data_IF_652439289017
#
_entry.id   IF_652439289017
#
_cell.length_a   1.000
_cell.length_b   1.000
_cell.length_c   1.000
_cell.angle_alpha   90.00
_cell.angle_beta   90.00
_cell.angle_gamma   90.00
#
_symmetry.space_group_name_H-M   'P 1'
#
loop_
_entity.id
_entity.type
_entity.pdbx_description
1 polymer ?
#
# COMPACT_ATOMS: atom_id res chain seq x y z
N UNK A 1 10.67 -19.09 -21.91
CA UNK A 1 9.72 -18.47 -20.61
C UNK A 1 10.52 -16.89 -20.02
N UNK A 2 9.80 -15.85 -20.52
CA UNK A 2 10.01 -14.80 -20.06
C UNK A 2 9.45 -14.27 -19.15
N UNK A 3 10.52 -13.81 -18.43
CA UNK A 3 10.51 -13.64 -16.79
C UNK A 3 9.91 -12.03 -16.51
N UNK A 4 9.33 -12.00 -16.22
CA UNK A 4 8.60 -9.72 -15.44
C UNK A 4 8.67 -9.37 -14.09
N UNK A 5 8.54 -8.68 -13.92
CA UNK A 5 8.56 -8.03 -12.89
C UNK A 5 7.02 -6.58 -13.47
N UNK A 6 6.06 -7.13 -12.33
CA UNK A 6 5.35 -5.63 -11.85
C UNK A 6 4.97 -5.60 -10.87
N UNK A 7 4.64 -4.06 -10.34
CA UNK A 7 4.05 -3.60 -9.53
C UNK A 7 2.55 -3.44 -9.41
N UNK A 8 1.17 -4.23 -8.67
CA UNK A 8 0.35 -4.24 -8.94
C UNK A 8 -0.98 -3.42 -7.73
N UNK A 9 -1.04 -2.22 -7.51
CA UNK A 9 -1.88 -1.85 -6.46
C UNK A 9 -3.10 -2.57 -6.56
N UNK A 10 -3.83 -3.25 -7.43
CA UNK A 10 -5.21 -3.97 -7.37
C UNK A 10 -4.75 -5.48 -6.36
N UNK A 11 -3.29 -5.78 -6.84
CA UNK A 11 -3.36 -6.95 -5.70
C UNK A 11 -3.08 -6.45 -4.02
N UNK A 12 -1.68 -5.22 -3.98
CA UNK A 12 -1.96 -4.56 -2.86
C UNK A 12 -3.46 -4.53 -1.92
N UNK A 13 -3.95 -3.82 -2.74
CA UNK A 13 -5.86 -3.35 -2.43
C UNK A 13 -6.55 -4.48 -1.63
N UNK A 14 -6.29 -6.31 -2.86
CA UNK A 14 -6.89 -7.51 -2.57
C UNK A 14 -6.35 -8.06 -1.53
N UNK A 15 -5.13 -8.12 -1.47
CA UNK A 15 -3.73 -8.71 -0.26
C UNK A 15 -4.72 -8.02 1.12
N UNK A 16 -4.38 -6.79 1.26
CA UNK A 16 -4.78 -5.93 1.86
C UNK A 16 -6.20 -6.53 2.55
N UNK A 17 -7.19 -6.43 1.78
CA UNK A 17 -8.56 -6.90 2.39
C UNK A 17 -8.42 -8.51 2.62
N UNK A 18 -7.71 -8.98 2.57
CA UNK A 18 -7.15 -10.86 2.94
C UNK A 18 -6.79 -10.42 4.30
N UNK A 19 -5.56 -9.70 4.20
CA UNK A 19 -4.96 -9.38 6.09
C UNK A 19 -6.12 -8.73 6.99
N UNK A 20 -6.85 -8.22 6.62
CA UNK A 20 -7.61 -7.51 7.23
C UNK A 20 -9.00 -8.79 7.84
N UNK A 21 -9.39 -9.75 6.55
CA UNK A 21 -10.36 -10.44 6.90
C UNK A 21 -10.00 -11.61 8.01
N UNK A 22 -7.92 -11.72 8.31
CA UNK A 22 -7.82 -12.73 9.28
C UNK A 22 -6.07 -11.93 9.73
N UNK A 23 -6.93 -11.27 10.46
CA UNK A 23 -5.75 -9.87 11.24
C UNK A 23 -4.80 -10.82 12.38
N UNK A 24 -5.21 -11.92 12.67
CA UNK A 24 -4.44 -12.87 13.50
C UNK A 24 -3.31 -13.58 12.90
N UNK A 25 -3.51 -13.71 11.75
CA UNK A 25 -1.95 -14.58 10.67
C UNK A 25 -1.37 -13.50 10.58
N UNK A 26 -1.15 -12.38 10.73
CA UNK A 26 -0.75 -10.76 10.20
C UNK A 26 -0.10 -9.97 11.49
N UNK A 27 0.54 -10.63 12.67
CA UNK A 27 0.99 -9.84 13.67
C UNK A 27 2.01 -8.30 13.24
N UNK A 28 2.73 -8.89 12.24
CA UNK A 28 3.47 -7.59 11.33
C UNK A 28 2.30 -6.73 10.07
N UNK A 29 1.45 -6.28 10.73
CA UNK A 29 0.37 -6.17 10.27
C UNK A 29 -0.47 -4.79 10.78
N UNK A 30 -0.23 -5.50 12.58
CA UNK A 30 -1.18 -4.68 13.44
C UNK A 30 -1.47 -3.62 13.67
N UNK A 31 -0.66 -2.70 13.16
CA UNK A 31 -0.36 -1.07 13.26
C UNK A 31 -1.63 -0.39 11.87
N UNK A 32 -1.21 -1.37 10.69
CA UNK A 32 -1.50 -0.98 9.71
C UNK A 32 -3.37 -1.28 9.62
N UNK A 33 -3.50 -3.01 10.26
CA UNK A 33 -4.59 -3.81 10.40
C UNK A 33 -5.89 -2.17 11.38
N UNK A 34 -5.09 -1.93 12.55
CA UNK A 34 -6.01 -1.23 13.58
C UNK A 34 -6.44 0.41 12.56
N UNK A 35 -5.36 0.95 11.63
CA UNK A 35 -5.62 2.02 11.09
C UNK A 35 -6.68 1.70 9.98
N UNK A 36 -6.54 1.00 8.95
CA UNK A 36 -7.33 0.55 8.06
C UNK A 36 -8.69 0.23 8.66
N UNK A 37 -8.90 -0.98 9.29
CA UNK A 37 -10.50 -1.30 9.68
C UNK A 37 -10.95 0.02 9.80
N UNK A 38 -11.17 1.00 10.51
CA UNK A 38 -11.77 2.34 10.88
C UNK A 38 -11.79 2.97 9.54
N UNK A 39 -11.37 3.24 8.80
CA UNK A 39 -11.68 3.20 7.29
C UNK A 39 -11.94 2.21 6.54
N UNK A 40 -12.32 1.19 7.01
CA UNK A 40 -13.27 0.57 6.49
C UNK A 40 -14.54 0.42 6.55
N UNK A 41 -14.91 0.34 8.21
CA UNK A 41 -16.13 0.67 8.57
C UNK A 41 -16.57 2.05 8.43
N UNK A 42 -15.79 3.39 8.00
CA UNK A 42 -16.81 4.42 7.22
C UNK A 42 -16.99 4.31 5.97
N UNK A 43 -16.62 3.28 4.84
CA UNK A 43 -17.18 3.00 3.73
C UNK A 43 -18.48 2.49 3.97
N UNK A 44 -18.86 1.77 5.01
CA UNK A 44 -20.10 0.94 4.97
C UNK A 44 -19.84 -0.57 4.28
N UNK A 45 -20.98 -0.81 4.63
CA UNK A 45 -21.47 -2.73 4.24
C UNK A 45 -21.05 -2.61 2.63
N UNK A 46 -20.36 -3.70 2.33
CA UNK A 46 -19.75 -4.44 1.12
C UNK A 46 -21.02 -4.97 0.31
N UNK A 47 -21.80 -4.12 -0.79
CA UNK A 47 -22.73 -4.62 -1.47
C UNK A 47 -22.58 -5.64 -2.74
N UNK A 48 -21.48 -5.44 -3.21
CA UNK A 48 -20.53 -6.17 -4.44
C UNK A 48 -20.06 -7.70 -4.89
N UNK A 49 -20.16 -8.37 -3.30
CA UNK A 49 -19.26 -9.38 -3.07
C UNK A 49 -18.36 -9.56 -3.29
N UNK A 50 -17.77 -8.36 -3.29
CA UNK A 50 -16.09 -8.53 -3.57
C UNK A 50 -14.99 -8.60 -2.29
N UNK A 51 -15.96 -8.29 -0.64
CA UNK A 51 -15.14 -9.16 -0.01
C UNK A 51 -15.24 -10.19 0.31
N UNK A 52 -16.63 -11.50 -0.05
CA UNK A 52 -16.46 -12.20 -0.11
C UNK A 52 -15.45 -12.73 -1.40
N UNK A 53 -15.20 -12.60 -2.38
CA UNK A 53 -14.63 -13.60 -3.53
C UNK A 53 -12.88 -13.40 -2.92
N UNK A 54 -12.96 -12.16 -2.47
CA UNK A 54 -11.26 -11.47 -2.35
C UNK A 54 -10.37 -12.28 -1.20
N UNK A 55 -11.63 -12.83 -0.31
CA UNK A 55 -11.29 -13.76 1.21
C UNK A 55 -11.02 -14.95 0.74
N UNK A 56 -11.50 -15.53 -0.34
CA UNK A 56 -11.30 -17.24 -0.85
C UNK A 56 -10.18 -17.64 -0.78
N UNK A 57 -10.28 -19.12 -0.26
CA UNK A 57 -8.90 -19.51 -0.50
C UNK A 57 -8.05 -19.24 -1.81
N UNK A 58 -8.82 -19.77 -2.93
CA UNK A 58 -8.01 -18.72 -4.36
C UNK A 58 -9.52 -18.20 -4.30
N UNK A 59 -8.48 -16.56 -5.24
CA UNK A 59 -9.05 -15.47 -5.45
C UNK A 59 -9.68 -15.58 -6.90
N UNK A 60 -10.90 -15.30 -7.32
CA UNK A 60 -11.30 -15.67 -8.71
C UNK A 60 -10.17 -14.81 -9.72
N UNK A 61 -9.89 -15.59 -10.84
CA UNK A 61 -8.57 -14.70 -11.71
C UNK A 61 -9.33 -13.61 -12.48
N UNK A 62 -10.48 -13.21 -12.51
CA UNK A 62 -10.89 -11.88 -12.91
C UNK A 62 -10.21 -10.78 -12.24
N UNK A 63 -10.52 -11.03 -11.20
CA UNK A 63 -10.67 -10.09 -9.95
C UNK A 63 -8.66 -9.81 -9.81
N UNK A 64 -7.59 -10.23 -10.19
CA UNK A 64 -6.73 -10.37 -9.97
C UNK A 64 -5.82 -10.35 -11.30
N UNK A 65 -6.47 -9.57 -12.17
CA UNK A 65 -5.90 -9.97 -13.63
C UNK A 65 -4.58 -9.56 -13.91
N UNK A 66 -3.52 -10.49 -14.12
CA UNK A 66 -1.80 -10.37 -14.54
C UNK A 66 -1.43 -9.56 -15.25
N UNK A 67 -0.82 -8.63 -14.49
CA UNK A 67 -0.29 -7.32 -15.22
C UNK A 67 0.66 -7.46 -16.27
N UNK A 68 0.27 -7.01 -17.68
CA UNK A 68 0.94 -7.21 -18.90
C UNK A 68 2.18 -6.01 -18.81
N UNK A 69 2.43 -5.12 -17.95
CA UNK A 69 3.18 -4.16 -17.74
C UNK A 69 4.08 -3.94 -16.33
N UNK A 70 5.08 -3.28 -15.94
CA UNK A 70 5.65 -3.48 -15.07
C UNK A 70 5.16 -2.70 -14.36
N UNK A 71 4.32 -1.51 -14.16
CA UNK A 71 3.78 -1.02 -13.55
C UNK A 71 2.76 0.27 -14.46
N UNK A 72 1.35 0.22 -13.62
CA UNK A 72 -0.10 1.10 -14.03
C UNK A 72 -0.93 0.82 -12.77
N UNK A 73 -1.36 2.69 -12.88
CA UNK A 73 -2.33 2.99 -11.68
C UNK A 73 -2.97 1.71 -11.42
N UNK A 74 -3.87 1.95 -10.10
CA UNK A 74 -5.24 1.51 -10.11
C UNK A 74 -6.80 1.25 -11.13
N UNK A 75 -6.65 2.44 -11.56
CA UNK A 75 -7.87 2.67 -12.75
C UNK A 75 -7.40 1.68 -13.80
N UNK A 76 -6.14 1.51 -14.63
CA UNK A 76 -6.10 0.68 -15.54
C UNK A 76 -6.25 -0.42 -14.88
N UNK A 77 -6.04 -1.29 -13.96
CA UNK A 77 -5.70 -2.59 -13.10
C UNK A 77 -7.35 -2.97 -12.89
N UNK A 78 -8.15 -2.01 -12.66
CA UNK A 78 -9.41 -2.13 -12.27
C UNK A 78 -10.24 -2.20 -13.37
N UNK A 79 -10.08 -1.49 -14.35
CA UNK A 79 -10.83 -1.61 -15.52
C UNK A 79 -10.22 -2.51 -16.23
N UNK A 80 -9.64 -3.49 -16.00
CA UNK A 80 -8.95 -4.61 -16.77
C UNK A 80 -10.59 -5.71 -16.46
N UNK A 81 -10.70 -5.92 -15.19
CA UNK A 81 -11.94 -6.14 -15.01
C UNK A 81 -13.26 -6.78 -15.90
N UNK A 82 -13.40 -5.94 -16.43
CA UNK A 82 -14.24 -5.36 -17.43
C UNK A 82 -13.49 -6.54 -18.95
N UNK A 83 -12.71 -6.88 -19.09
CA UNK A 83 -12.47 -7.97 -20.11
C UNK A 83 -12.50 -9.13 -20.14
N UNK A 84 -13.08 -9.78 -18.88
CA UNK A 84 -13.48 -11.00 -18.26
C UNK A 84 -14.68 -11.08 -19.23
N UNK A 85 -14.56 -12.32 -19.77
CA UNK A 85 -15.84 -12.95 -20.67
C UNK A 85 -16.91 -13.49 -19.43
N UNK A 86 -17.36 -13.67 -19.90
CA UNK A 86 -19.03 -14.30 -18.72
C UNK A 86 -18.65 -15.81 -19.21
N UNK A 87 -18.19 -16.51 -19.31
CA UNK A 87 -17.79 -17.49 -19.43
C UNK A 87 -16.65 -17.39 -18.40
N UNK A 88 -15.52 -16.85 -18.43
CA UNK A 88 -14.61 -17.04 -17.67
C UNK A 88 -15.09 -16.70 -16.14
N UNK A 89 -16.22 -15.66 -16.15
CA UNK A 89 -16.48 -15.44 -14.50
C UNK A 89 -17.66 -16.42 -14.42
N UNK A 90 -17.86 -17.42 -14.92
CA UNK A 90 -18.95 -18.47 -14.39
C UNK A 90 -17.54 -19.45 -14.23
N UNK A 91 -16.78 -19.97 -14.68
CA UNK A 91 -15.41 -20.82 -14.19
C UNK A 91 -14.99 -20.74 -13.34
N UNK A 92 -15.05 -19.01 -12.81
CA UNK A 92 -14.14 -19.01 -11.55
C UNK A 92 -15.19 -19.28 -10.17
N UNK A 93 -16.29 -18.34 -10.65
CA UNK A 93 -17.54 -18.34 -9.62
C UNK A 93 -18.21 -18.78 -10.19
N UNK A 94 -19.39 -19.35 -8.90
CA UNK A 94 -21.11 -20.21 -9.61
C UNK A 94 -21.63 -19.10 -8.18
N UNK A 95 -21.80 -18.06 -8.79
CA UNK A 95 -22.74 -16.85 -8.35
C UNK A 95 -24.41 -16.49 -9.12
N UNK A 96 -24.94 -17.34 -8.58
CA UNK A 96 -26.01 -16.84 -9.23
C UNK A 96 -26.71 -15.54 -9.57
N UNK A 97 -26.20 -14.30 -8.84
CA UNK A 97 -26.33 -13.02 -9.45
C UNK A 97 -25.57 -11.97 -10.19
N UNK A 98 -24.05 -12.62 -9.80
CA UNK A 98 -22.86 -12.37 -11.13
C UNK A 98 -23.33 -13.42 -12.54
N UNK A 99 -23.94 -14.28 -12.04
CA UNK A 99 -24.25 -14.96 -13.64
C UNK A 99 -25.25 -14.64 -14.02
N UNK A 100 -26.13 -14.01 -13.59
CA UNK A 100 -27.68 -12.90 -14.30
C UNK A 100 -27.34 -11.68 -14.73
N UNK A 101 -26.70 -10.88 -13.92
CA UNK A 101 -25.75 -9.95 -15.04
C UNK A 101 -24.50 -9.32 -14.56
N UNK A 102 -23.57 -10.40 -15.45
CA UNK A 102 -22.49 -9.85 -14.94
C UNK A 102 -21.62 -8.70 -15.32
N UNK A 103 -21.94 -7.93 -16.31
CA UNK A 103 -21.24 -5.99 -16.14
C UNK A 103 -21.88 -5.72 -14.81
N UNK A 104 -23.47 -5.64 -14.97
CA UNK A 104 -23.20 -4.72 -13.43
C UNK A 104 -22.63 -4.83 -11.97
N UNK A 105 -22.79 -6.40 -11.77
CA UNK A 105 -21.88 -6.99 -11.04
C UNK A 105 -20.48 -6.24 -10.95
N UNK A 106 -19.60 -6.58 -11.97
CA UNK A 106 -18.67 -6.17 -12.23
C UNK A 106 -17.90 -4.31 -12.06
N UNK A 107 -19.04 -3.86 -12.75
CA UNK A 107 -19.36 -2.45 -12.52
C UNK A 107 -19.33 -2.30 -11.20
N UNK A 108 -19.59 -2.47 -10.08
CA UNK A 108 -19.90 -2.69 -8.88
C UNK A 108 -18.74 -2.71 -8.33
N UNK A 109 -18.29 -4.10 -8.56
CA UNK A 109 -17.05 -4.39 -8.05
C UNK A 109 -15.63 -3.40 -8.20
N UNK A 110 -15.39 -2.72 -9.18
CA UNK A 110 -14.62 -1.67 -9.77
C UNK A 110 -15.04 -0.42 -8.98
N UNK A 111 -16.31 0.00 -8.92
CA UNK A 111 -16.45 1.03 -7.79
C UNK A 111 -15.68 0.92 -6.37
N UNK A 112 -16.85 0.38 -6.04
CA UNK A 112 -15.56 -0.90 -4.23
C UNK A 112 -14.66 -1.15 -4.34
N UNK A 113 -13.53 -1.52 -5.09
CA UNK A 113 -11.96 -1.76 -5.36
C UNK A 113 -11.57 -0.33 -5.45
N UNK A 114 -12.13 0.46 -6.06
CA UNK A 114 -11.70 2.30 -5.73
C UNK A 114 -12.05 2.55 -4.45
N UNK A 115 -13.20 2.68 -4.32
CA UNK A 115 -13.29 2.83 -2.50
C UNK A 115 -12.47 1.93 -1.35
N UNK A 116 -12.16 1.07 -1.79
CA UNK A 116 -11.61 0.41 -1.08
C UNK A 116 -9.81 0.73 -0.72
N UNK A 117 -9.35 0.85 -1.89
CA UNK A 117 -8.05 1.44 -2.74
C UNK A 117 -8.18 2.32 -1.98
N UNK A 118 -8.53 3.37 -2.29
CA UNK A 118 -8.35 4.84 -1.70
C UNK A 118 -8.69 5.66 -0.07
N UNK A 119 -9.72 4.24 0.66
CA UNK A 119 -9.47 4.57 1.80
C UNK A 119 -8.17 3.93 2.15
N UNK A 120 -7.66 2.79 2.50
CA UNK A 120 -7.07 1.84 2.71
C UNK A 120 -5.17 1.53 2.04
N UNK A 121 -5.03 1.78 1.00
CA UNK A 121 -4.39 2.08 0.32
C UNK A 121 -3.62 2.85 -0.26
N UNK A 122 -4.15 3.85 -1.10
CA UNK A 122 -4.15 4.84 -1.64
C UNK A 122 -2.99 6.35 -0.81
N UNK A 123 -3.93 6.00 0.65
CA UNK A 123 -2.88 6.96 1.97
C UNK A 123 -1.49 6.30 2.15
N UNK A 124 -1.21 5.05 1.82
CA UNK A 124 -0.03 4.73 1.90
C UNK A 124 0.76 3.98 1.24
N UNK A 125 0.22 4.33 -0.22
CA UNK A 125 1.19 3.96 -1.60
C UNK A 125 2.62 4.25 -1.83
N UNK A 126 2.55 5.42 -1.58
CA UNK A 126 4.08 6.11 -1.97
C UNK A 126 4.96 5.28 -0.98
N UNK A 127 5.11 5.09 0.13
CA UNK A 127 5.97 4.18 1.05
C UNK A 127 5.84 3.21 0.59
N UNK A 128 4.38 2.18 0.71
CA UNK A 128 4.62 0.95 -0.30
C UNK A 128 4.84 0.82 -1.43
N UNK A 129 4.92 1.21 -2.60
CA UNK A 129 5.22 1.31 -3.94
C UNK A 129 6.84 1.67 -3.72
N UNK A 130 7.51 2.64 -2.81
CA UNK A 130 9.00 2.20 -2.44
C UNK A 130 9.72 1.42 -2.22
N UNK A 131 8.62 0.69 -1.51
CA UNK A 131 9.42 -1.01 -0.91
C UNK A 131 9.24 -1.85 -2.27
N UNK A 132 8.13 -1.86 -3.05
CA UNK A 132 8.14 -2.63 -4.04
C UNK A 132 8.95 -2.85 -5.00
N UNK A 133 9.14 -1.58 -5.54
CA UNK A 133 10.00 -1.07 -6.58
C UNK A 133 11.49 -1.70 -6.11
N UNK A 134 11.93 -1.09 -4.82
CA UNK A 134 13.18 -1.28 -4.70
C UNK A 134 13.53 -2.90 -4.10
N UNK A 135 12.56 -4.01 -4.20
CA UNK A 135 12.60 -4.91 -4.62
C UNK A 135 12.67 -5.38 -5.81
N UNK A 136 12.33 -4.79 -6.73
CA UNK A 136 12.18 -5.01 -8.09
C UNK A 136 13.45 -4.76 -8.90
N UNK A 137 13.89 -3.62 -8.29
CA UNK A 137 15.33 -3.62 -9.00
C UNK A 137 16.76 -4.22 -7.91
N UNK A 138 16.30 -4.97 -6.77
CA UNK A 138 17.20 -6.05 -6.10
C UNK A 138 17.09 -7.36 -6.94
N UNK A 139 15.62 -7.49 -7.25
CA UNK A 139 15.56 -8.77 -8.18
C UNK A 139 15.88 -8.75 -9.59
N UNK A 140 15.88 -7.78 -9.69
CA UNK A 140 15.95 -7.33 -11.82
C UNK A 140 17.79 -7.29 -11.81
N UNK A 141 18.65 -7.41 -10.66
CA UNK A 141 19.80 -7.55 -10.47
C UNK A 141 20.03 -9.12 -10.16
N UNK A 142 19.60 -9.50 -9.30
CA UNK A 142 20.00 -10.64 -9.13
C UNK A 142 19.55 -11.39 -10.29
N UNK A 143 18.44 -11.43 -10.94
CA UNK A 143 18.01 -12.51 -12.44
C UNK A 143 18.94 -12.17 -13.04
N UNK A 144 19.93 -10.74 -13.48
CA UNK A 144 21.19 -10.55 -14.52
C UNK A 144 22.06 -11.49 -13.87
N UNK A 145 22.52 -11.72 -12.70
CA UNK A 145 23.75 -12.62 -12.57
C UNK A 145 23.68 -13.17 -11.59
N UNK A 146 22.43 -13.85 -12.14
CA UNK A 146 22.48 -15.61 -11.25
C UNK A 146 21.18 -16.73 -12.46
N UNK A 147 20.43 -15.51 -12.87
CA UNK A 147 19.19 -16.07 -13.89
C UNK A 147 18.06 -16.62 -12.96
N UNK A 148 16.81 -16.79 -13.80
CA UNK A 148 15.51 -16.89 -13.46
C UNK A 148 15.27 -17.89 -12.55
N UNK A 149 15.57 -19.51 -12.54
CA UNK A 149 15.75 -20.38 -11.81
C UNK A 149 16.37 -19.84 -10.24
N UNK A 150 17.31 -19.62 -10.08
CA UNK A 150 17.97 -18.65 -8.84
C UNK A 150 17.35 -18.06 -8.12
N UNK A 151 16.46 -16.31 -8.96
CA UNK A 151 15.35 -16.02 -8.29
C UNK A 151 14.59 -16.31 -7.68
N UNK A 152 13.89 -17.34 -8.31
CA UNK A 152 12.71 -17.84 -7.98
C UNK A 152 12.84 -18.73 -6.66
N UNK A 153 13.96 -19.41 -6.80
CA UNK A 153 14.37 -20.23 -5.29
C UNK A 153 14.77 -19.42 -4.16
N UNK A 154 14.87 -17.85 -4.35
CA UNK A 154 15.00 -16.92 -3.37
C UNK A 154 14.18 -16.37 -3.30
N UNK A 155 12.96 -16.42 -3.81
CA UNK A 155 11.54 -15.30 -3.50
C UNK A 155 10.81 -15.74 -2.13
N UNK A 156 10.40 -17.32 -1.84
CA UNK A 156 9.84 -17.57 -0.57
C UNK A 156 10.02 -19.45 -0.56
N UNK A 157 9.70 -20.00 0.80
CA UNK A 157 10.36 -21.20 0.75
C UNK A 157 8.75 -22.05 0.27
N UNK A 158 7.79 -21.31 0.31
CA UNK A 158 6.91 -22.16 -0.58
C UNK A 158 7.04 -22.02 -1.80
N UNK A 159 7.74 -21.43 -2.78
CA UNK A 159 8.04 -21.46 -4.09
C UNK A 159 9.18 -22.10 -4.34
N UNK A 160 9.03 -23.11 -5.38
CA UNK A 160 10.07 -24.28 -6.07
C UNK A 160 9.74 -24.53 -7.31
N UNK A 161 11.12 -24.38 -8.42
CA UNK A 161 11.17 -24.31 -9.94
C UNK A 161 11.62 -25.13 -10.49
N UNK A 162 11.51 -26.55 -10.86
CA UNK A 162 11.67 -27.55 -11.60
C UNK A 162 11.26 -27.55 -12.93
N UNK A 163 12.13 -26.86 -14.00
CA UNK A 163 11.37 -26.48 -15.32
C UNK A 163 10.74 -28.34 -16.11
N UNK A 164 9.54 -27.66 -16.17
CA UNK A 164 8.84 -26.56 -16.97
C UNK A 164 7.77 -25.93 -15.58
N UNK A 165 8.24 -27.17 -14.50
CA UNK A 165 7.24 -26.48 -13.42
C UNK A 165 7.34 -25.59 -12.16
N UNK A 166 6.35 -25.54 -12.14
CA UNK A 166 6.62 -23.97 -10.74
C UNK A 166 5.45 -24.84 -9.60
N UNK A 167 5.58 -24.87 -8.64
CA UNK A 167 4.92 -25.32 -7.19
C UNK A 167 5.24 -24.28 -6.66
N UNK A 168 3.74 -23.74 -6.04
CA UNK A 168 3.68 -22.84 -5.06
C UNK A 168 2.84 -23.10 -3.74
N UNK A 169 3.00 -23.25 -2.48
CA UNK A 169 2.63 -23.91 -1.52
C UNK A 169 2.34 -25.54 -2.15
N UNK A 170 0.94 -26.38 -2.07
CA UNK A 170 0.48 -27.51 -2.57
C UNK A 170 0.36 -27.25 -4.16
N UNK A 171 0.87 -26.06 -5.30
CA UNK A 171 -0.18 -26.04 -6.31
C UNK A 171 1.04 -26.53 -7.19
N UNK A 172 0.84 -26.97 -8.30
CA UNK A 172 1.81 -27.20 -9.32
C UNK A 172 1.21 -26.68 -10.40
N UNK A 173 2.07 -26.01 -11.16
CA UNK A 173 1.59 -25.79 -12.17
C UNK A 173 2.53 -25.81 -13.33
N UNK A 174 2.38 -26.34 -15.04
CA UNK A 174 3.49 -26.15 -15.96
C UNK A 174 3.28 -24.64 -16.63
N UNK A 175 4.62 -24.12 -16.59
CA UNK A 175 4.57 -22.93 -17.42
C UNK A 175 4.44 -23.03 -18.73
N UNK A 176 4.88 -23.27 -19.34
CA UNK A 176 4.52 -23.68 -20.44
C UNK A 176 5.24 -22.59 -21.40
N UNK A 177 4.16 -22.04 -22.56
CA UNK A 177 4.39 -20.82 -22.88
C UNK A 177 4.15 -19.92 -22.65
N UNK A 178 3.77 -19.63 -21.69
CA UNK A 178 2.74 -18.63 -20.10
C UNK A 178 4.38 -17.61 -20.07
N UNK A 179 3.86 -16.39 -20.01
CA UNK A 179 4.90 -15.36 -19.19
C UNK A 179 4.96 -15.65 -17.92
N UNK A 180 6.01 -15.72 -17.26
CA UNK A 180 5.84 -15.51 -15.46
C UNK A 180 6.11 -14.06 -14.94
N UNK A 181 5.01 -13.52 -14.65
CA UNK A 181 4.96 -12.32 -13.83
C UNK A 181 5.14 -12.35 -12.28
N UNK A 182 6.43 -11.78 -11.76
CA UNK A 182 6.56 -11.68 -10.17
C UNK A 182 6.21 -10.49 -9.77
N UNK A 183 5.00 -10.41 -8.81
CA UNK A 183 4.32 -9.41 -8.61
C UNK A 183 5.14 -9.45 -6.91
N UNK A 184 6.02 -8.58 -6.46
CA UNK A 184 6.36 -7.92 -4.72
C UNK A 184 4.65 -7.55 -4.28
N UNK A 185 4.94 -8.31 -2.88
CA UNK A 185 3.54 -7.60 -2.38
C UNK A 185 4.11 -7.22 -0.85
N UNK A 186 3.59 -6.38 0.21
CA UNK A 186 3.79 -6.39 1.03
C UNK A 186 2.71 -7.11 2.31
N UNK A 187 1.68 -7.54 1.65
CA UNK A 187 0.39 -7.65 2.27
C UNK A 187 0.38 -9.36 2.06
N UNK A 188 1.12 -10.29 1.35
CA UNK A 188 1.13 -11.60 1.01
C UNK A 188 1.62 -12.41 1.94
N UNK A 189 2.17 -12.14 2.88
CA UNK A 189 3.10 -12.64 3.88
C UNK A 189 1.82 -13.47 4.99
N UNK A 190 2.13 -14.65 5.75
CA UNK A 190 3.05 -15.50 5.65
C UNK A 190 3.32 -16.08 3.96
N UNK A 191 2.53 -16.25 3.39
CA UNK A 191 2.25 -17.45 2.16
C UNK A 191 3.39 -16.41 0.90
N UNK A 192 3.24 -16.88 -0.32
CA UNK A 192 3.10 -16.90 -1.68
C UNK A 192 1.59 -17.14 -2.39
N UNK A 193 1.42 -16.51 -3.36
CA UNK A 193 0.35 -16.67 -3.73
C UNK A 193 0.59 -16.61 -5.48
N UNK A 194 -0.14 -18.00 -5.99
CA UNK A 194 -0.07 -17.98 -7.53
C UNK A 194 -1.48 -17.95 -7.60
N UNK A 195 -1.34 -16.70 -9.17
CA UNK A 195 -2.10 -16.39 -10.09
C UNK A 195 -2.18 -17.53 -11.57
N UNK A 196 -2.87 -18.51 -11.53
CA UNK A 196 -3.34 -19.29 -12.64
C UNK A 196 -3.90 -19.05 -13.61
N UNK A 197 -3.84 -18.01 -14.63
CA UNK A 197 -4.41 -16.99 -15.67
C UNK A 197 -3.62 -17.55 -17.00
N UNK A 198 -5.32 -18.00 -17.69
CA UNK A 198 -4.96 -19.35 -19.15
C UNK A 198 -3.48 -18.46 -19.82
N UNK A 199 -3.62 -17.20 -19.88
CA UNK A 199 -2.89 -15.93 -20.68
C UNK A 199 -0.97 -15.67 -20.03
N UNK A 200 -1.19 -15.62 -18.74
CA UNK A 200 0.06 -15.65 -18.05
C UNK A 200 -0.14 -15.99 -16.45
N UNK A 201 1.17 -16.10 -16.18
CA UNK A 201 1.30 -16.89 -14.65
C UNK A 201 1.63 -15.72 -13.83
N UNK A 202 0.81 -15.30 -12.67
CA UNK A 202 1.40 -14.31 -12.08
C UNK A 202 2.14 -15.50 -10.54
N UNK A 203 2.87 -14.97 -9.93
CA UNK A 203 3.36 -15.15 -8.92
C UNK A 203 3.59 -13.92 -8.08
N UNK A 204 2.77 -14.03 -6.83
CA UNK A 204 2.60 -12.74 -5.83
C UNK A 204 3.75 -13.40 -4.64
N UNK A 205 4.58 -12.49 -3.76
CA UNK A 205 5.26 -12.95 -3.20
C UNK A 205 5.82 -11.99 -2.25
N UNK A 206 6.24 -12.07 -1.39
CA UNK A 206 6.74 -11.22 0.28
C UNK A 206 7.57 -10.34 -0.37
N UNK A 207 7.49 -8.90 -0.52
CA UNK A 207 8.59 -7.89 -1.01
C UNK A 207 9.46 -7.73 0.02
N UNK A 208 10.70 -8.02 -0.23
CA UNK A 208 11.67 -7.80 1.18
C UNK A 208 11.45 -6.39 1.53
N UNK A 209 11.84 -6.24 2.81
CA UNK A 209 11.70 -4.96 3.42
C UNK A 209 10.34 -4.58 4.12
N UNK A 210 9.13 -4.87 4.15
CA UNK A 210 7.39 -4.74 3.87
C UNK A 210 8.06 -4.91 5.43
N UNK A 211 9.00 -5.76 6.49
CA UNK A 211 8.43 -5.77 7.73
C UNK A 211 8.87 -4.50 8.72
N UNK A 212 9.75 -3.99 7.43
CA UNK A 212 9.46 -1.89 8.19
C UNK A 212 8.59 -1.28 8.10
N UNK A 213 7.67 -1.54 7.33
CA UNK A 213 6.62 -0.53 6.28
C UNK A 213 5.73 0.24 7.41
N UNK A 214 5.47 -0.41 9.07
CA UNK A 214 4.95 -0.19 9.83
C UNK A 214 5.29 0.11 11.23
N UNK A 215 6.76 0.08 11.29
CA UNK A 215 7.53 0.22 12.30
C UNK A 215 8.04 1.40 12.24
N UNK A 216 7.69 2.27 13.66
CA UNK A 216 7.74 3.38 14.24
C UNK A 216 9.95 3.54 14.25
N UNK A 217 10.01 4.61 13.06
CA UNK A 217 11.54 4.62 13.82
C UNK A 217 11.47 5.49 15.60
N UNK A 218 12.28 4.43 16.41
CA UNK A 218 11.67 4.14 18.00
C UNK A 218 12.91 5.31 18.60
N UNK A 219 13.76 6.42 17.11
CA UNK A 219 14.78 7.10 17.78
C UNK A 219 13.43 8.47 18.10
N UNK A 220 14.11 8.98 19.23
CA UNK A 220 13.35 10.03 19.73
C UNK A 220 13.03 11.32 18.72
N UNK A 221 11.72 11.41 18.37
CA UNK A 221 11.91 12.05 17.27
C UNK A 221 12.40 13.53 16.91
N UNK A 222 11.95 14.20 18.30
CA UNK A 222 12.38 15.67 18.60
C UNK A 222 13.83 15.87 18.60
N UNK A 223 14.80 14.27 18.84
CA UNK A 223 16.19 15.01 18.99
C UNK A 223 16.71 14.87 17.08
N UNK A 224 16.03 14.04 16.87
CA UNK A 224 16.49 13.84 15.12
C UNK A 224 15.44 14.96 14.45
N UNK A 225 14.56 15.46 14.66
CA UNK A 225 13.74 16.54 14.25
C UNK A 225 14.56 17.85 14.72
N UNK A 226 15.31 18.00 15.53
CA UNK A 226 15.99 19.43 16.29
C UNK A 226 17.68 18.97 15.17
N UNK A 227 18.18 18.17 15.12
CA UNK A 227 19.27 18.14 14.01
C UNK A 227 19.03 18.39 13.01
N UNK A 228 18.10 18.12 12.43
CA UNK A 228 17.57 18.29 11.14
C UNK A 228 17.03 20.07 10.78
N UNK A 229 16.14 20.63 11.80
CA UNK A 229 15.25 21.70 11.06
C UNK A 229 15.90 22.41 12.51
N UNK A 230 16.85 22.20 13.33
CA UNK A 230 16.99 22.86 14.33
C UNK A 230 16.45 22.99 15.93
N UNK A 231 16.42 23.23 17.22
CA UNK A 231 15.88 22.79 17.98
C UNK A 231 14.76 23.67 18.50
N UNK A 232 14.91 24.91 17.95
CA UNK A 232 13.90 26.12 17.76
C UNK A 232 12.68 25.59 17.72
N UNK A 233 13.26 25.34 15.87
CA UNK A 233 11.90 24.80 14.47
C UNK A 233 11.34 23.24 15.23
N UNK A 234 12.12 22.45 15.67
CA UNK A 234 11.66 21.26 16.12
C UNK A 234 10.93 21.30 17.25
N UNK A 235 10.87 22.31 18.33
CA UNK A 235 9.97 22.84 19.31
C UNK A 235 8.39 23.51 18.94
N UNK A 236 8.88 24.34 17.89
CA UNK A 236 7.88 25.53 17.45
C UNK A 236 7.07 24.23 16.74
N UNK A 237 7.62 23.34 15.59
CA UNK A 237 6.19 22.08 14.92
C UNK A 237 5.57 21.50 15.90
N UNK A 238 6.36 21.40 17.15
CA UNK A 238 5.82 20.37 18.16
C UNK A 238 4.61 21.02 19.00
N UNK A 239 4.56 22.51 19.37
CA UNK A 239 3.66 23.49 20.07
C UNK A 239 1.96 23.92 19.40
N UNK A 240 2.66 23.48 18.23
CA UNK A 240 2.10 24.28 17.04
C UNK A 240 0.32 22.98 16.57
N UNK A 241 0.64 22.06 17.43
CA UNK A 241 -0.23 20.50 17.34
C UNK A 241 -1.79 21.53 18.14
N UNK A 242 -1.70 22.71 18.29
CA UNK A 242 -3.30 23.92 19.09
C UNK A 242 -2.61 25.12 18.11
N UNK A 243 -3.69 25.17 17.83
CA UNK A 243 -3.82 27.41 17.18
C UNK A 243 -3.17 27.45 18.57
N UNK A 244 -2.41 28.78 18.55
CA UNK A 244 -1.13 29.51 19.11
C UNK A 244 -1.07 30.71 18.35
N UNK A 245 -0.90 31.46 19.27
CA UNK A 245 -0.19 32.91 18.68
C UNK A 245 1.37 33.00 19.01
N UNK A 246 1.47 34.15 18.35
CA UNK A 246 3.47 34.39 18.43
C UNK A 246 3.82 34.83 20.20
N UNK A 247 2.64 35.38 20.61
CA UNK A 247 3.07 35.55 22.19
C UNK A 247 2.92 34.63 22.84
N UNK A 248 2.04 33.48 22.64
CA UNK A 248 1.88 32.36 23.50
C UNK A 248 3.19 31.55 23.21
N UNK A 249 3.57 31.24 22.04
CA UNK A 249 4.53 30.55 21.90
C UNK A 249 6.33 31.39 22.33
N UNK A 250 6.38 32.08 22.51
CA UNK A 250 7.14 32.82 22.69
C UNK A 250 7.48 32.81 24.36
N UNK A 251 6.20 32.99 25.23
CA UNK A 251 6.03 32.75 26.89
C UNK A 251 6.37 31.52 26.67
N UNK A 252 5.97 30.34 26.42
CA UNK A 252 6.34 28.80 26.65
C UNK A 252 7.50 28.18 26.07
N UNK A 253 8.05 29.11 24.82
CA UNK A 253 9.50 28.47 24.23
C UNK A 253 10.83 29.21 25.59
N UNK A 254 10.23 30.31 26.29
CA UNK A 254 11.38 31.11 26.69
C UNK A 254 12.31 31.91 26.05
N UNK A 255 11.47 32.71 24.55
CA UNK A 255 12.23 33.33 23.77
C UNK A 255 11.47 34.67 22.94
N UNK A 256 12.02 35.22 22.16
CA UNK A 256 11.51 36.34 21.83
C UNK A 256 10.43 36.54 20.92
N UNK A 257 9.71 37.33 21.26
CA UNK A 257 8.57 37.43 19.59
C UNK A 257 8.97 37.69 18.65
N UNK A 258 10.19 38.80 18.22
CA UNK A 258 10.83 38.69 17.09
C UNK A 258 11.54 37.30 16.36
N UNK A 259 11.77 36.68 17.33
CA UNK A 259 12.77 34.92 16.98
C UNK A 259 11.41 34.20 16.77
N UNK A 260 10.34 34.20 17.52
CA UNK A 260 9.40 33.26 16.81
C UNK A 260 8.77 33.50 15.71
N UNK A 261 8.39 34.58 15.39
CA UNK A 261 7.83 35.20 14.27
C UNK A 261 8.94 34.50 12.88
N UNK A 262 10.41 34.97 13.10
CA UNK A 262 11.41 34.98 11.71
C UNK A 262 11.26 32.92 11.67
N UNK A 263 11.36 32.45 12.88
CA UNK A 263 11.03 31.13 12.25
C UNK A 263 9.67 30.39 12.06
N UNK A 264 8.81 30.98 12.47
CA UNK A 264 7.18 30.62 12.80
C UNK A 264 7.01 30.91 10.15
N UNK A 265 8.14 31.74 10.25
CA UNK A 265 7.93 32.57 8.50
C UNK A 265 8.68 31.35 7.32
N UNK A 266 10.03 30.71 8.47
CA UNK A 266 10.48 30.01 7.50
C UNK A 266 9.98 28.45 7.37
N UNK A 267 9.01 28.05 8.88
CA UNK A 267 8.12 26.95 9.02
C UNK A 267 7.03 26.98 7.56
N UNK A 268 6.34 28.62 7.42
CA UNK A 268 5.35 28.64 6.81
C UNK A 268 5.91 28.73 4.86
N UNK A 269 7.16 29.45 4.97
CA UNK A 269 7.62 28.98 3.55
C UNK A 269 8.03 27.74 3.28
N UNK A 270 8.37 27.15 4.19
CA UNK A 270 8.28 24.86 4.08
C UNK A 270 6.93 24.42 3.85
N UNK A 271 5.90 25.13 3.99
CA UNK A 271 4.84 24.40 4.11
C UNK A 271 4.49 23.66 5.73
N UNK A 272 5.16 23.55 6.34
CA UNK A 272 5.47 22.95 7.58
C UNK A 272 4.10 24.00 8.63
N UNK A 273 4.13 25.04 8.18
CA UNK A 273 3.13 25.82 9.23
C UNK A 273 1.99 26.43 8.35
N UNK A 274 0.84 27.05 8.94
CA UNK A 274 -0.07 28.03 8.39
C UNK A 274 -0.47 28.94 9.45
N UNK A 275 -0.81 29.88 8.95
CA UNK A 275 -1.80 31.13 10.21
C UNK A 275 -2.73 31.16 9.45
N UNK A 276 -3.70 31.95 10.46
CA UNK A 276 -5.13 31.63 10.12
C UNK A 276 -5.67 33.04 11.21
N UNK A 277 -6.68 33.52 10.66
CA UNK A 277 -6.79 34.95 11.75
C UNK A 277 -8.23 34.19 12.60
N UNK A 278 -7.94 34.03 14.11
CA UNK A 278 -9.08 33.91 14.46
C UNK A 278 -9.61 34.90 15.40
N UNK A 279 -10.90 36.22 15.02
CA UNK A 279 -11.47 37.27 15.84
C UNK A 279 -10.38 38.38 15.56
N UNK A 280 -9.49 39.02 16.48
CA UNK A 280 -8.74 40.27 16.69
C UNK A 280 -7.27 39.34 16.38
N UNK A 281 -6.67 37.84 16.70
CA UNK A 281 -5.71 37.45 16.74
C UNK A 281 -5.18 36.51 15.31
N UNK A 282 -4.14 36.36 15.48
CA UNK A 282 -3.37 35.75 14.25
C UNK A 282 -2.91 34.36 14.87
N UNK A 283 -3.90 33.11 15.02
CA UNK A 283 -3.09 32.14 15.42
C UNK A 283 -2.17 31.09 14.29
N UNK A 284 -1.10 30.49 14.56
CA UNK A 284 -0.18 29.42 13.76
C UNK A 284 -0.95 28.36 14.42
N UNK A 285 -0.69 27.22 12.91
CA UNK A 285 -1.01 25.61 13.23
C UNK A 285 0.05 25.02 12.25
N UNK A 286 0.77 23.78 12.98
CA UNK A 286 1.08 22.86 11.86
C UNK A 286 0.10 22.48 11.01
N UNK A 287 0.50 22.39 9.74
CA UNK A 287 0.29 21.58 8.43
C UNK A 287 0.20 20.14 8.42
N UNK A 288 -0.61 19.33 7.43
CA UNK A 288 -0.01 17.73 7.47
C UNK A 288 1.24 17.65 7.35
N UNK A 289 1.86 18.08 6.45
CA UNK A 289 3.37 18.17 5.88
C UNK A 289 4.20 18.62 7.30
N UNK A 290 3.69 19.29 8.48
CA UNK A 290 4.56 19.19 9.64
C UNK A 290 4.27 18.47 10.62
N UNK A 291 3.11 17.96 10.24
CA UNK A 291 2.32 16.78 11.13
C UNK A 291 3.15 15.59 10.91
N UNK A 292 3.51 15.49 9.75
CA UNK A 292 4.27 14.03 9.38
C UNK A 292 5.41 14.32 9.65
N UNK A 293 5.89 15.08 9.40
CA UNK A 293 7.78 15.87 9.63
C UNK A 293 7.96 15.56 11.09
N UNK A 294 7.00 15.88 12.19
CA UNK A 294 6.71 15.33 13.42
C UNK A 294 6.80 14.22 13.84
N UNK A 295 5.74 13.03 13.10
CA UNK A 295 5.77 11.67 13.51
C UNK A 295 7.11 11.19 12.85
N UNK A 296 7.51 10.83 11.81
CA UNK A 296 8.46 10.76 10.79
C UNK A 296 7.39 9.40 10.37
N UNK A 297 5.95 9.85 10.03
CA UNK A 297 5.02 9.12 9.33
C UNK A 297 4.58 10.10 8.43
N UNK A 298 4.39 9.74 6.65
CA UNK A 298 3.33 10.42 5.69
C UNK A 298 2.54 10.35 5.83
N UNK A 299 1.02 11.29 6.09
CA UNK A 299 -0.47 11.28 6.30
C UNK A 299 -1.10 10.57 6.01
#
# INVERSE_FOLDING_TARGET
MALRFAVSPLWETIAGLRVLASPTLSPVHQRWIAWAEKRLVELGPDPSLLHLLATRPVVPEFLIPTPGVRSVGIDVEVDALARATPERIAAAVDDPGLRADPTSAIAAMQERLHAVHDAIIAPVWPRLEGVLQGDVERRGRRLVEAGGPTVLAELHPEVSFRNPELTVADRTVAIGERDLVLVPSAFTWPHAYLRDSPVRLGLCYPAHGFGSLWERSDAPTHDALARLVGGTRARLLCELERPSTVTELATRLGVTVGAVSQHLAVLRAAGLAVSRREGREVVSLRTGLGLALVRGEVP
#
